data_IF_923568016578
#
_entry.id   IF_923568016578
#
_cell.length_a   1.000
_cell.length_b   1.000
_cell.length_c   1.000
_cell.angle_alpha   90.00
_cell.angle_beta   90.00
_cell.angle_gamma   90.00
#
_symmetry.space_group_name_H-M   'P 1'
#
loop_
_entity.id
_entity.type
_entity.pdbx_description
1 polymer ?
#
# COMPACT_ATOMS: atom_id res chain seq x y z
N UNK A 1 13.53 17.32 -8.88
CA UNK A 1 12.92 16.72 -8.17
C UNK A 1 11.58 16.18 -8.68
N UNK A 2 10.95 15.31 -9.72
CA UNK A 2 9.70 14.68 -10.31
C UNK A 2 9.01 14.20 -8.67
N UNK A 3 8.41 15.09 -7.72
CA UNK A 3 7.56 14.62 -7.39
C UNK A 3 6.59 13.42 -8.36
N UNK A 4 6.50 12.11 -8.21
CA UNK A 4 5.53 11.38 -8.62
C UNK A 4 3.93 12.13 -8.11
N UNK A 5 3.33 12.51 -8.83
CA UNK A 5 2.12 13.24 -8.51
C UNK A 5 1.22 12.02 -7.73
N UNK A 6 1.00 12.89 -6.43
CA UNK A 6 0.06 12.48 -5.70
C UNK A 6 -1.32 12.31 -6.56
N UNK A 7 -1.59 12.86 -7.28
CA UNK A 7 -2.83 13.28 -8.11
C UNK A 7 -3.14 11.76 -8.87
N UNK A 8 -2.39 11.38 -8.71
CA UNK A 8 -2.67 9.40 -9.39
C UNK A 8 -3.85 8.80 -9.00
N UNK A 9 -3.48 8.79 -7.36
CA UNK A 9 -4.96 8.13 -6.63
C UNK A 9 -5.85 9.47 -6.80
N UNK A 10 -6.45 10.18 -7.31
CA UNK A 10 -7.10 11.33 -7.34
C UNK A 10 -7.98 11.08 -8.61
N UNK A 11 -7.88 10.53 -9.04
CA UNK A 11 -8.21 9.98 -10.79
C UNK A 11 -8.67 8.47 -10.65
N UNK A 12 -8.45 7.75 -9.55
CA UNK A 12 -8.73 6.12 -9.93
C UNK A 12 -10.28 6.41 -9.68
N UNK A 13 -11.08 5.01 -10.29
CA UNK A 13 -12.24 4.59 -10.20
C UNK A 13 -12.03 3.82 -8.52
N UNK A 14 -13.75 3.94 -7.76
CA UNK A 14 -13.63 3.63 -6.20
C UNK A 14 -12.97 2.29 -6.07
N UNK A 15 -13.64 1.16 -6.61
CA UNK A 15 -13.01 -0.39 -7.04
C UNK A 15 -11.14 -0.27 -6.60
N UNK A 16 -10.72 0.56 -7.87
CA UNK A 16 -9.18 0.34 -7.78
C UNK A 16 -8.90 1.37 -6.66
N UNK A 17 -9.22 2.09 -6.24
CA UNK A 17 -8.83 2.83 -5.19
C UNK A 17 -8.71 2.11 -3.70
N UNK A 18 -9.72 1.54 -3.22
CA UNK A 18 -10.05 0.16 -2.34
C UNK A 18 -8.61 -0.52 -2.76
N UNK A 19 -8.90 -0.99 -3.94
CA UNK A 19 -7.65 -2.09 -4.01
C UNK A 19 -6.17 -1.62 -3.47
N UNK A 20 -5.85 -0.24 -3.60
CA UNK A 20 -4.66 0.47 -3.55
C UNK A 20 -5.03 0.61 -2.16
N UNK A 21 -6.21 1.23 -1.73
CA UNK A 21 -6.15 0.87 0.00
C UNK A 21 -5.30 -0.49 0.33
N UNK A 22 -6.00 -1.63 0.26
CA UNK A 22 -5.83 -2.62 0.92
C UNK A 22 -4.64 -3.16 0.77
N UNK A 23 -3.98 -2.69 -0.78
CA UNK A 23 -2.55 -3.44 -0.87
C UNK A 23 -1.81 -2.51 0.27
N UNK A 24 -1.83 -1.10 -0.01
CA UNK A 24 -1.17 -0.45 1.57
C UNK A 24 -1.42 -0.66 2.58
N UNK A 25 -2.36 -1.65 2.73
CA UNK A 25 -2.64 -2.13 4.33
C UNK A 25 -1.62 -3.44 4.88
N UNK A 26 -1.97 -4.43 3.20
CA UNK A 26 -1.15 -5.20 3.02
C UNK A 26 0.48 -5.25 3.31
N UNK A 27 1.18 -4.08 2.65
CA UNK A 27 2.36 -3.79 2.67
C UNK A 27 2.94 -3.57 4.14
N UNK A 28 2.15 -2.44 4.65
CA UNK A 28 2.53 -1.56 6.09
C UNK A 28 2.04 -3.03 7.13
N UNK A 29 1.10 -4.29 7.51
CA UNK A 29 1.41 -5.00 8.28
C UNK A 29 1.84 -6.04 8.16
N UNK A 30 3.23 -6.06 6.75
CA UNK A 30 3.96 -7.17 6.89
C UNK A 30 4.90 -7.82 7.43
N UNK A 31 5.07 -7.09 8.99
CA UNK A 31 5.49 -7.54 9.90
C UNK A 31 5.25 -8.01 11.03
N UNK A 32 3.50 -8.31 10.43
CA UNK A 32 2.71 -9.18 11.36
C UNK A 32 2.39 -8.40 13.06
N UNK A 33 2.74 -7.03 12.70
CA UNK A 33 2.12 -6.43 14.11
C UNK A 33 2.04 -4.41 13.49
N UNK A 34 0.99 -4.85 13.14
CA UNK A 34 0.40 -2.82 13.04
C UNK A 34 -0.49 -2.63 14.38
N UNK A 35 0.37 -2.12 15.23
CA UNK A 35 -0.47 -1.55 16.59
C UNK A 35 -1.28 0.43 16.27
N UNK A 36 -2.36 -0.01 17.06
CA UNK A 36 -3.08 1.12 16.93
C UNK A 36 -2.54 2.23 16.62
N UNK A 37 -1.04 2.47 16.99
CA UNK A 37 -0.66 4.23 17.31
C UNK A 37 -0.22 4.28 15.36
N UNK A 38 0.18 2.90 15.11
CA UNK A 38 0.84 2.39 13.34
C UNK A 38 -0.45 2.83 12.75
N UNK A 39 -1.62 2.29 12.73
CA UNK A 39 -3.28 2.25 12.21
C UNK A 39 -3.01 3.44 12.14
N UNK A 40 -3.18 4.40 13.16
CA UNK A 40 -3.58 5.72 13.71
C UNK A 40 -2.66 6.91 12.43
N UNK A 41 -1.44 6.55 12.53
CA UNK A 41 -0.47 7.17 11.46
C UNK A 41 -1.09 6.86 10.07
N UNK A 42 -0.96 5.58 9.82
CA UNK A 42 -1.19 4.77 8.28
C UNK A 42 -2.57 5.57 7.76
N UNK A 43 -3.49 5.72 8.52
CA UNK A 43 -5.34 6.46 8.45
C UNK A 43 -5.09 7.84 8.08
N UNK A 44 -3.91 8.41 8.85
CA UNK A 44 -3.70 10.00 8.50
C UNK A 44 -3.24 10.59 7.29
N UNK A 45 -1.99 9.18 6.50
CA UNK A 45 -1.37 9.22 5.29
C UNK A 45 -2.48 8.72 4.45
N UNK A 46 -3.30 7.72 4.86
CA UNK A 46 -4.58 7.32 3.76
C UNK A 46 -5.52 8.79 3.47
N UNK A 47 -6.08 9.48 4.58
CA UNK A 47 -6.62 10.47 4.18
C UNK A 47 -6.18 11.77 3.65
N UNK A 48 -5.02 12.33 3.99
CA UNK A 48 -4.19 12.93 2.87
C UNK A 48 -4.08 12.67 1.46
N UNK A 49 -3.61 11.36 1.06
CA UNK A 49 -3.75 11.11 0.01
C UNK A 49 -4.74 10.86 -1.13
N UNK A 50 -6.28 10.12 -0.29
CA UNK A 50 -7.03 10.22 -0.87
C UNK A 50 -8.10 11.69 -1.18
N UNK A 51 -7.45 12.62 -0.51
CA UNK A 51 -8.14 13.81 -0.89
C UNK A 51 -9.41 13.89 -0.35
N UNK A 52 -9.95 13.22 1.00
CA UNK A 52 -11.38 13.13 1.09
C UNK A 52 -12.06 12.18 0.23
N UNK A 53 -11.38 11.65 -0.48
CA UNK A 53 -13.22 10.73 -1.42
C UNK A 53 -13.52 9.58 -0.74
N UNK A 54 -12.50 9.03 0.64
CA UNK A 54 -13.02 8.03 1.21
C UNK A 54 -13.85 8.86 2.10
N UNK A 55 -14.66 8.72 2.67
CA UNK A 55 -15.34 9.30 4.28
C UNK A 55 -14.65 8.44 5.21
N UNK A 56 -14.36 8.92 6.69
CA UNK A 56 -13.02 8.80 7.43
C UNK A 56 -14.40 6.96 7.81
N UNK A 57 -15.60 6.96 7.72
CA UNK A 57 -15.83 5.78 8.18
C UNK A 57 -16.46 4.86 7.13
N UNK A 58 -16.05 5.24 5.93
CA UNK A 58 -15.81 4.22 4.58
C UNK A 58 -14.27 3.42 5.01
N UNK A 59 -13.31 4.52 5.33
CA UNK A 59 -11.90 4.31 5.39
C UNK A 59 -11.88 3.02 6.10
N UNK A 60 -12.37 3.81 7.91
CA UNK A 60 -12.41 2.32 8.75
C UNK A 60 -12.99 1.22 8.59
N UNK A 61 -14.32 1.16 7.51
CA UNK A 61 -14.58 -0.24 7.51
C UNK A 61 -13.85 -0.80 6.02
N UNK A 62 -13.13 -0.21 5.25
CA UNK A 62 -12.31 -0.81 4.58
C UNK A 62 -11.20 -1.55 5.26
N UNK A 63 -10.43 -1.13 6.06
CA UNK A 63 -9.47 -0.97 7.05
C UNK A 63 -9.72 -2.47 7.56
N UNK A 64 -10.73 -2.22 8.89
CA UNK A 64 -11.07 -3.92 9.09
C UNK A 64 -11.75 -5.10 8.27
N UNK A 65 -12.16 -4.40 7.30
CA UNK A 65 -12.33 -5.91 6.26
C UNK A 65 -11.54 -6.08 5.92
N UNK A 66 -10.11 -5.51 5.20
CA UNK A 66 -8.84 -5.89 4.94
C UNK A 66 -8.38 -6.47 5.86
N UNK A 67 -8.21 -6.25 7.37
CA UNK A 67 -7.40 -6.85 8.37
C UNK A 67 -8.27 -8.28 8.41
N UNK A 68 -9.35 -7.70 8.43
CA UNK A 68 -10.44 -9.65 8.73
C UNK A 68 -10.25 -10.68 7.28
N UNK A 69 -10.24 -9.74 6.40
CA UNK A 69 -9.49 -11.34 5.14
C UNK A 69 -8.24 -11.32 5.17
N UNK A 70 -7.38 -10.41 5.78
CA UNK A 70 -5.74 -10.88 5.84
C UNK A 70 -5.84 -11.73 7.20
N UNK A 71 -6.64 -11.95 8.20
CA UNK A 71 -6.60 -13.08 9.02
C UNK A 71 -7.47 -14.52 8.68
N UNK A 72 -8.33 -14.60 7.96
CA UNK A 72 -9.07 -15.78 7.54
C UNK A 72 -8.49 -15.96 5.92
N UNK A 73 -7.87 -15.53 5.08
CA UNK A 73 -7.53 -15.74 3.94
C UNK A 73 -5.92 -15.70 3.51
N UNK A 74 -5.29 -15.18 4.32
CA UNK A 74 -3.62 -14.92 4.45
C UNK A 74 -3.66 -14.05 3.25
N UNK A 75 -2.27 -13.52 3.29
CA UNK A 75 -1.35 -12.16 2.61
C UNK A 75 -1.19 -12.78 1.32
N UNK A 76 -1.32 -13.93 0.44
CA UNK A 76 -1.43 -14.23 -0.79
C UNK A 76 -2.30 -13.84 -0.92
N UNK A 77 -3.67 -14.36 -0.37
CA UNK A 77 -5.24 -14.65 -1.10
C UNK A 77 -5.38 -13.20 -1.11
N UNK A 78 -4.52 -12.56 -0.96
CA UNK A 78 -4.74 -10.91 -0.61
C UNK A 78 -4.56 -10.01 -1.49
N UNK A 79 -3.23 -10.64 -1.78
CA UNK A 79 -2.26 -10.16 -2.81
C UNK A 79 -2.90 -10.58 -4.26
N UNK A 80 -3.73 -11.79 -4.36
CA UNK A 80 -4.30 -11.80 -5.31
C UNK A 80 -5.09 -11.62 -6.11
N UNK A 81 -6.14 -11.28 -4.68
CA UNK A 81 -7.15 -10.15 -4.96
C UNK A 81 -6.70 -8.84 -5.73
N UNK A 82 -5.92 -7.95 -4.76
CA UNK A 82 -5.54 -6.83 -5.13
C UNK A 82 -5.27 -6.73 -6.99
N UNK A 83 -3.98 -7.78 -7.08
CA UNK A 83 -3.74 -8.32 -8.68
C UNK A 83 -4.85 -8.52 -9.55
N UNK A 84 -5.89 -9.11 -9.23
CA UNK A 84 -7.35 -9.25 -10.12
C UNK A 84 -7.91 -7.86 -10.06
N UNK A 85 -8.45 -6.81 -9.22
CA UNK A 85 -8.66 -5.60 -8.76
C UNK A 85 -7.83 -4.18 -10.02
N UNK A 86 -6.44 -4.60 -9.69
CA UNK A 86 -5.25 -3.80 -10.53
C UNK A 86 -4.61 -4.61 -11.61
N UNK A 87 -5.64 -4.72 -12.93
CA UNK A 87 -5.05 -5.68 -13.72
C UNK A 87 -3.82 -5.00 -15.19
N UNK A 88 -3.87 -3.55 -14.17
CA UNK A 88 -2.90 -2.88 -15.27
C UNK A 88 -1.65 -3.10 -14.36
N UNK A 89 0.03 -3.34 -15.00
CA UNK A 89 0.79 -3.48 -14.15
C UNK A 89 1.47 -1.95 -14.17
N UNK A 90 0.89 -0.91 -14.55
CA UNK A 90 1.10 0.43 -14.01
C UNK A 90 0.25 0.93 -12.46
N UNK A 91 -0.75 0.11 -13.05
CA UNK A 91 -1.52 0.62 -11.61
C UNK A 91 -1.05 -0.48 -9.98
N UNK A 92 -0.67 -1.61 -10.64
CA UNK A 92 0.52 -2.55 -9.61
C UNK A 92 1.70 -1.38 -8.67
N UNK A 93 1.68 -0.70 -10.07
CA UNK A 93 3.34 -0.19 -9.56
C UNK A 93 3.12 1.14 -8.71
N UNK A 94 2.03 2.03 -9.08
CA UNK A 94 1.71 3.25 -8.73
C UNK A 94 0.97 2.48 -7.04
N UNK A 95 0.49 1.45 -6.37
CA UNK A 95 0.11 1.02 -5.74
C UNK A 95 1.48 0.65 -4.47
N UNK A 96 2.02 -0.06 -5.36
CA UNK A 96 3.30 0.02 -4.11
C UNK A 96 4.18 0.99 -3.96
N UNK A 97 4.52 1.96 -5.11
CA UNK A 97 4.83 3.15 -4.96
C UNK A 97 4.08 3.97 -3.71
N UNK A 98 2.86 4.16 -3.83
CA UNK A 98 2.30 4.88 -2.64
C UNK A 98 2.57 3.69 -1.49
N UNK A 99 2.30 2.44 -1.35
CA UNK A 99 2.70 1.64 0.11
C UNK A 99 4.00 1.91 0.73
N UNK A 100 5.23 2.27 -0.30
CA UNK A 100 6.70 2.28 0.45
C UNK A 100 6.45 3.70 0.50
N UNK A 101 5.99 4.61 0.10
CA UNK A 101 6.01 6.24 0.28
C UNK A 101 5.01 6.41 2.17
N UNK A 102 3.76 5.40 2.54
CA UNK A 102 3.53 5.60 3.45
C UNK A 102 4.41 4.50 4.65
N UNK A 103 4.86 3.71 4.13
CA UNK A 103 5.76 2.67 5.31
C UNK A 103 7.12 3.86 5.71
N UNK A 104 7.68 4.35 4.67
CA UNK A 104 8.60 5.48 4.92
C UNK A 104 8.04 6.51 5.57
N UNK A 105 6.83 7.01 5.66
CA UNK A 105 6.85 8.25 6.22
C UNK A 105 7.06 8.52 7.64
N UNK A 106 7.44 7.14 8.64
CA UNK A 106 8.04 7.28 9.83
C UNK A 106 8.93 7.66 9.56
N UNK A 107 9.97 7.46 8.33
CA UNK A 107 11.47 7.50 8.39
C UNK A 107 12.09 6.17 7.73
N UNK A 108 12.70 6.20 8.52
CA UNK A 108 13.64 4.77 7.58
C UNK A 108 13.02 3.34 7.38
N UNK A 109 12.94 2.79 6.31
CA UNK A 109 12.42 1.55 5.64
C UNK A 109 13.05 0.24 6.37
N UNK A 110 13.52 -0.25 7.54
CA UNK A 110 14.01 -1.06 8.21
C UNK A 110 14.50 -2.32 6.87
N UNK A 111 15.58 -3.49 7.09
CA UNK A 111 15.62 -4.36 6.14
C UNK A 111 14.62 -5.39 5.93
N UNK A 112 14.11 -5.48 7.34
CA UNK A 112 12.44 -6.63 7.14
C UNK A 112 11.40 -5.88 6.16
N UNK A 113 11.52 -4.78 6.34
CA UNK A 113 10.18 -4.20 5.64
C UNK A 113 10.95 -3.87 3.86
N UNK A 114 11.50 -3.90 4.34
CA UNK A 114 12.27 -3.62 2.66
C UNK A 114 12.29 -5.28 1.93
N UNK A 115 12.15 -6.32 2.50
CA UNK A 115 12.20 -7.55 1.90
C UNK A 115 10.74 -7.70 1.62
N UNK A 116 10.02 -7.46 2.67
CA UNK A 116 8.30 -7.38 2.61
C UNK A 116 7.86 -6.64 1.62
N UNK A 117 8.23 -5.61 1.42
CA UNK A 117 8.46 -4.58 0.05
C UNK A 117 8.30 -5.33 -1.16
N UNK A 118 9.68 -6.76 -1.23
CA UNK A 118 9.76 -6.78 -2.22
C UNK A 118 9.07 -8.34 -2.44
N UNK A 119 8.66 -9.04 -1.55
CA UNK A 119 7.99 -9.74 -1.52
C UNK A 119 6.43 -9.89 -2.04
N UNK A 120 5.95 -8.64 -1.75
CA UNK A 120 4.79 -7.98 -2.47
C UNK A 120 5.24 -7.27 -3.44
N UNK A 121 5.77 -7.00 -3.97
CA UNK A 121 5.94 -6.80 -5.58
C UNK A 121 6.43 -7.65 -6.45
N UNK A 122 7.12 -9.10 -6.10
CA UNK A 122 6.33 -10.20 -6.52
C UNK A 122 5.42 -10.98 -6.39
N UNK A 123 4.70 -10.75 -5.85
CA UNK A 123 3.15 -11.55 -6.06
C UNK A 123 2.14 -10.14 -7.03
N UNK A 124 2.53 -9.17 -6.94
CA UNK A 124 1.94 -8.01 -7.73
C UNK A 124 2.58 -8.49 -9.28
N UNK A 125 3.51 -9.15 -9.81
CA UNK A 125 4.18 -9.63 -11.25
C UNK A 125 4.88 -8.06 -11.11
N UNK A 126 5.20 -7.47 -10.24
CA UNK A 126 6.56 -6.47 -10.25
C UNK A 126 8.04 -6.77 -10.77
N UNK A 127 8.65 -6.47 -11.36
CA UNK A 127 10.25 -6.94 -11.17
C UNK A 127 11.31 -6.38 -9.71
N UNK A 128 11.88 -7.50 -9.32
CA UNK A 128 12.61 -7.25 -7.73
C UNK A 128 13.47 -5.86 -8.03
N UNK A 129 14.10 -6.21 -9.20
CA UNK A 129 15.08 -4.83 -9.10
C UNK A 129 14.43 -3.23 -9.62
N UNK A 130 13.39 -3.48 -9.91
CA UNK A 130 12.38 -2.47 -10.28
C UNK A 130 11.77 -1.93 -9.04
N UNK A 131 10.94 -3.03 -8.08
CA UNK A 131 10.42 -2.69 -6.73
C UNK A 131 12.23 -2.13 -5.73
N UNK A 132 13.26 -2.17 -6.14
CA UNK A 132 14.23 -2.10 -4.83
C UNK A 132 14.57 -0.79 -5.47
N UNK A 133 14.44 -0.72 -6.49
CA UNK A 133 14.59 1.05 -7.35
C UNK A 133 13.43 1.93 -6.61
N UNK A 134 12.81 1.59 -6.75
CA UNK A 134 11.07 2.17 -6.10
C UNK A 134 11.60 2.55 -4.74
N UNK A 135 12.01 1.39 -3.77
CA UNK A 135 12.20 1.70 -2.40
C UNK A 135 13.52 2.62 -2.14
N UNK A 136 14.77 2.57 -2.75
CA UNK A 136 15.48 3.63 -2.72
C UNK A 136 15.10 5.07 -3.26
N UNK A 137 14.30 5.53 -4.03
CA UNK A 137 13.89 6.55 -4.59
C UNK A 137 12.78 7.19 -3.44
N UNK A 138 12.03 6.53 -2.92
CA UNK A 138 10.98 6.80 -2.15
C UNK A 138 11.22 6.86 -0.62
N UNK A 139 12.30 6.41 -0.65
CA UNK A 139 13.11 6.32 0.85
C UNK A 139 14.62 6.85 1.00
N UNK A 140 14.72 7.74 0.70
CA UNK A 140 15.99 8.46 0.59
C UNK A 140 16.52 8.85 2.21
N UNK A 141 17.60 7.98 2.71
CA UNK A 141 18.15 8.10 3.95
C UNK A 141 18.69 9.96 4.00
#
# INVERSE_FOLDING_TARGET
>A
MSRFDMTAAHDLPQPKLEALVEMMFLAASADGEFSDEEQTHFKKSLESLTSTRLDPAELDALLERAKTDLDTHGREARLAAVKERLPEAGARKVALSLAIQVAAADGIIRTSERELILDTAEALEIDRDEAADLVRKLSPA
#
